data_IF_035832678456
#
_entry.id   IF_035832678456
#
_cell.length_a   1.000
_cell.length_b   1.000
_cell.length_c   1.000
_cell.angle_alpha   90.00
_cell.angle_beta   90.00
_cell.angle_gamma   90.00
#
_symmetry.space_group_name_H-M   'P 1'
#
loop_
_entity.id
_entity.type
_entity.pdbx_description
1 polymer ?
#
# COMPACT_ATOMS: atom_id res chain seq x y z
N UNK A 1 -2.52 13.43 -9.30
CA UNK A 1 -2.35 13.14 -11.36
C UNK A 1 -3.69 11.93 -11.74
N UNK A 2 -3.55 10.91 -10.80
CA UNK A 2 -4.94 9.94 -11.54
C UNK A 2 -6.60 10.93 -10.79
N UNK A 3 -6.75 11.27 -10.21
CA UNK A 3 -7.69 11.89 -10.07
C UNK A 3 -8.18 12.81 -10.81
N UNK A 4 -7.18 13.28 -11.13
CA UNK A 4 -7.74 14.82 -11.96
C UNK A 4 -7.34 14.35 -13.65
N UNK A 5 -6.58 13.41 -13.75
CA UNK A 5 -6.14 13.47 -15.51
C UNK A 5 -6.68 11.69 -15.97
N UNK A 6 -6.66 10.88 -15.21
CA UNK A 6 -7.76 9.61 -15.42
C UNK A 6 -8.74 9.81 -15.92
N UNK A 7 -9.64 9.45 -17.01
CA UNK A 7 -10.92 9.79 -17.33
C UNK A 7 -11.52 8.60 -17.66
N UNK A 8 -11.02 7.16 -17.42
CA UNK A 8 -11.76 5.86 -17.43
C UNK A 8 -12.19 5.87 -16.20
N UNK A 9 -11.51 6.71 -15.01
CA UNK A 9 -11.94 6.77 -13.74
C UNK A 9 -12.80 7.71 -13.09
N UNK A 10 -13.42 7.74 -12.39
CA UNK A 10 -14.64 9.34 -12.08
C UNK A 10 -13.81 10.44 -11.00
N UNK A 11 -12.36 10.22 -10.44
CA UNK A 11 -11.94 11.36 -9.76
C UNK A 11 -12.42 10.73 -8.38
N UNK A 12 -13.12 11.60 -7.83
CA UNK A 12 -13.65 12.14 -6.59
C UNK A 12 -14.95 11.48 -6.21
N UNK A 13 -15.20 10.72 -7.18
CA UNK A 13 -16.65 9.91 -7.20
C UNK A 13 -16.13 8.31 -7.16
N UNK A 14 -14.83 7.83 -7.34
CA UNK A 14 -14.77 6.66 -7.57
C UNK A 14 -13.73 5.76 -8.48
N UNK A 15 -13.52 4.92 -8.56
CA UNK A 15 -12.86 4.59 -9.45
C UNK A 15 -11.75 3.05 -9.01
N UNK A 16 -11.40 2.22 -10.15
CA UNK A 16 -10.94 1.21 -9.95
C UNK A 16 -9.68 0.95 -9.71
N UNK A 17 -8.63 0.02 -9.25
CA UNK A 17 -7.15 -0.07 -9.22
C UNK A 17 -6.49 -0.73 -10.80
N UNK A 18 -7.31 -1.32 -11.59
CA UNK A 18 -6.93 -1.86 -12.60
C UNK A 18 -7.04 -0.91 -13.47
N UNK A 19 -8.72 0.04 -13.66
CA UNK A 19 -8.55 1.11 -14.76
C UNK A 19 -7.56 1.96 -14.76
N UNK A 20 -6.82 2.41 -13.16
CA UNK A 20 -5.90 3.06 -13.51
C UNK A 20 -4.85 2.53 -13.52
N UNK A 21 -4.17 1.19 -13.62
CA UNK A 21 -3.06 0.93 -14.05
C UNK A 21 -2.93 1.02 -15.72
N UNK A 22 -4.18 0.44 -15.84
CA UNK A 22 -4.07 0.29 -17.30
C UNK A 22 -3.83 1.97 -17.85
N UNK A 23 -5.05 2.84 -17.65
CA UNK A 23 -4.66 4.39 -17.56
C UNK A 23 -2.89 4.67 -17.39
N UNK A 24 -2.30 4.30 -16.79
CA UNK A 24 -1.26 5.02 -16.24
C UNK A 24 -0.20 4.13 -17.98
N UNK A 25 -0.41 3.11 -18.00
CA UNK A 25 0.30 2.54 -19.34
C UNK A 25 0.48 2.64 -20.29
N UNK A 26 -1.63 2.74 -20.75
CA UNK A 26 -1.87 2.95 -22.60
C UNK A 26 -1.62 4.43 -22.60
N UNK A 27 -2.27 5.45 -21.37
CA UNK A 27 -2.48 6.98 -21.62
C UNK A 27 -1.44 7.57 -21.50
N UNK A 28 -0.97 7.23 -20.21
CA UNK A 28 0.63 7.70 -19.51
C UNK A 28 1.82 7.58 -19.88
N UNK A 29 1.64 6.45 -20.78
CA UNK A 29 3.20 6.42 -21.13
C UNK A 29 4.10 5.69 -20.00
N UNK A 30 3.16 4.83 -19.30
CA UNK A 30 3.94 4.19 -18.04
C UNK A 30 3.90 4.91 -17.03
N UNK A 31 4.11 6.32 -16.80
CA UNK A 31 4.53 7.59 -16.07
C UNK A 31 3.83 7.46 -15.01
N UNK A 32 4.79 7.93 -13.69
CA UNK A 32 3.81 8.38 -12.71
C UNK A 32 4.75 9.27 -11.79
N UNK A 33 3.93 10.11 -11.80
CA UNK A 33 4.13 11.77 -11.50
C UNK A 33 4.63 11.15 -9.74
N UNK A 34 5.92 11.95 -9.36
CA UNK A 34 6.43 12.10 -7.73
C UNK A 34 5.05 13.10 -7.38
N UNK A 35 4.90 13.31 -5.87
CA UNK A 35 3.78 13.83 -5.54
C UNK A 35 4.69 15.28 -5.10
N UNK A 36 5.45 15.50 -5.26
CA UNK A 36 6.41 16.64 -4.83
C UNK A 36 6.00 17.61 -5.93
N UNK A 37 5.91 17.24 -7.49
CA UNK A 37 5.81 17.71 -8.68
C UNK A 37 4.58 17.97 -8.98
N UNK A 38 3.55 17.03 -8.87
CA UNK A 38 1.97 17.28 -8.88
C UNK A 38 1.24 16.77 -7.31
N UNK A 39 1.17 17.51 -6.33
CA UNK A 39 0.65 17.05 -5.17
C UNK A 39 -0.61 16.83 -5.27
N UNK A 40 -1.14 16.40 -3.99
CA UNK A 40 -2.80 15.94 -3.61
C UNK A 40 -3.28 17.22 -3.24
N UNK A 41 -4.79 17.57 -4.18
CA UNK A 41 -5.11 18.69 -4.44
C UNK A 41 -6.62 18.68 -4.38
N UNK A 42 -6.79 17.52 -3.87
CA UNK A 42 -8.57 16.95 -3.73
C UNK A 42 -9.24 16.75 -2.47
N UNK A 43 -8.42 17.29 -1.58
CA UNK A 43 -8.82 17.10 -0.13
C UNK A 43 -10.49 17.82 0.51
N UNK A 44 -10.97 18.72 -0.40
CA UNK A 44 -12.10 19.50 -0.55
C UNK A 44 -13.49 18.74 -1.05
N UNK A 45 -12.70 17.80 -1.86
CA UNK A 45 -13.34 16.63 -2.84
C UNK A 45 -13.80 17.73 -4.12
N UNK A 46 -13.27 18.41 -4.26
CA UNK A 46 -13.05 18.76 -5.82
C UNK A 46 -11.55 18.44 -6.24
N UNK A 47 -11.74 18.00 -7.91
CA UNK A 47 -10.60 17.48 -8.40
C UNK A 47 -10.18 18.39 -9.25
N UNK A 48 -9.00 18.94 -9.46
CA UNK A 48 -8.61 20.28 -10.32
C UNK A 48 -8.36 19.29 -11.73
N UNK A 49 -8.94 20.94 -12.72
CA UNK A 49 -8.49 19.96 -14.11
C UNK A 49 -6.75 19.33 -13.84
N UNK A 50 -7.00 17.99 -14.85
CA UNK A 50 -5.56 17.89 -15.34
C UNK A 50 -4.46 18.71 -15.67
N UNK A 51 -3.11 18.62 -15.18
CA UNK A 51 -2.19 19.52 -15.75
C UNK A 51 -1.22 18.21 -16.51
N UNK A 52 -0.66 18.03 -18.26
CA UNK A 52 0.12 17.49 -18.73
C UNK A 52 1.58 17.70 -18.69
N UNK A 53 1.85 19.27 -18.58
CA UNK A 53 3.67 19.21 -18.46
C UNK A 53 3.97 20.12 -17.00
N UNK A 54 4.97 19.56 -17.00
CA UNK A 54 5.75 20.29 -15.57
C UNK A 54 6.12 19.74 -14.33
N UNK A 55 5.39 17.98 -15.00
CA UNK A 55 5.92 17.11 -13.55
C UNK A 55 7.00 16.61 -13.61
N UNK A 56 7.60 15.36 -12.82
CA UNK A 56 8.59 14.78 -12.62
C UNK A 56 8.25 13.58 -12.35
N UNK A 57 8.73 12.48 -13.43
CA UNK A 57 8.23 11.47 -13.48
C UNK A 57 9.21 10.53 -12.06
N UNK A 58 8.67 9.89 -11.48
CA UNK A 58 9.16 9.18 -10.42
C UNK A 58 9.49 7.83 -10.18
N UNK A 59 8.41 6.99 -10.84
CA UNK A 59 8.67 6.06 -11.28
C UNK A 59 7.90 5.66 -12.73
N UNK A 60 8.09 3.96 -13.39
CA UNK A 60 7.56 3.90 -14.59
C UNK A 60 7.00 2.09 -14.59
N UNK A 61 6.00 2.38 -14.93
CA UNK A 61 4.86 0.95 -14.61
C UNK A 61 5.22 0.38 -16.02
N UNK A 62 4.72 -1.21 -16.38
CA UNK A 62 5.26 -1.44 -17.45
C UNK A 62 3.47 -2.40 -17.73
N UNK A 63 2.94 -2.44 -16.98
CA UNK A 63 1.77 -3.28 -16.96
C UNK A 63 1.45 -3.77 -15.39
N UNK A 64 0.19 -4.37 -15.32
CA UNK A 64 0.18 -4.56 -14.05
C UNK A 64 -0.36 -6.22 -13.73
N UNK A 65 -0.70 -6.85 -12.60
CA UNK A 65 -1.23 -8.22 -12.76
C UNK A 65 -2.61 -8.45 -11.93
N UNK A 66 -3.22 -8.97 -12.07
CA UNK A 66 -4.29 -9.25 -11.36
C UNK A 66 -3.76 -11.07 -10.39
N UNK A 67 -3.96 -10.93 -9.42
CA UNK A 67 -3.64 -11.97 -8.55
C UNK A 67 -5.16 -12.80 -8.50
N UNK A 68 -5.09 -13.98 -8.24
CA UNK A 68 -6.45 -15.25 -7.70
C UNK A 68 -6.91 -14.64 -6.57
N UNK A 69 -8.19 -15.28 -6.61
CA UNK A 69 -8.88 -15.00 -5.28
C UNK A 69 -9.04 -15.55 -4.19
N UNK A 70 -7.60 -16.08 -3.60
CA UNK A 70 -7.04 -16.67 -3.12
C UNK A 70 -5.83 -16.04 -1.84
N UNK A 71 -5.84 -16.16 -0.87
CA UNK A 71 -5.69 -15.30 0.80
C UNK A 71 -4.36 -16.06 0.88
N UNK A 72 -4.05 -17.20 0.31
CA UNK A 72 -2.29 -18.17 0.41
C UNK A 72 -1.88 -17.63 -0.80
N UNK A 73 -2.54 -17.61 -2.19
CA UNK A 73 -1.33 -16.76 -2.87
C UNK A 73 -0.96 -15.77 -3.14
N UNK A 74 -2.28 -14.91 -2.35
CA UNK A 74 -2.21 -13.20 -2.63
C UNK A 74 -0.98 -13.36 -1.38
N UNK A 75 -1.25 -13.85 -0.55
CA UNK A 75 0.27 -13.88 0.80
C UNK A 75 1.80 -14.69 0.13
N UNK A 76 1.84 -15.14 -0.85
CA UNK A 76 2.71 -15.84 -1.42
C UNK A 76 3.53 -14.87 -2.00
N UNK A 77 2.13 -14.30 -2.80
CA UNK A 77 3.19 -13.03 -3.80
C UNK A 77 3.40 -11.89 -3.29
N UNK A 78 2.79 -11.63 -2.26
CA UNK A 78 3.20 -10.52 -1.48
C UNK A 78 4.69 -10.27 -0.84
N UNK A 79 4.67 -11.85 -0.28
CA UNK A 79 5.76 -11.99 0.41
C UNK A 79 7.43 -11.81 -0.51
N UNK A 80 6.92 -12.08 -1.91
CA UNK A 80 8.14 -12.10 -2.77
C UNK A 80 8.05 -10.77 -4.00
N UNK A 81 6.76 -10.15 -3.57
CA UNK A 81 6.86 -8.67 -4.78
C UNK A 81 6.44 -7.98 -3.96
N UNK A 82 6.32 -7.66 -3.27
CA UNK A 82 6.04 -6.02 -2.01
C UNK A 82 4.88 -5.95 -2.49
N UNK A 83 4.09 -4.70 -1.71
CA UNK A 83 2.33 -4.47 -1.48
C UNK A 83 1.79 -5.19 -2.63
N UNK A 84 0.08 -5.16 -2.35
CA UNK A 84 -0.68 -5.69 -2.88
C UNK A 84 -2.19 -4.47 -3.22
N UNK A 85 -2.45 -4.26 -4.04
CA UNK A 85 -3.93 -3.18 -3.88
C UNK A 85 -4.82 -3.94 -3.84
N UNK A 86 -5.74 -3.72 -2.88
CA UNK A 86 -7.13 -4.57 -2.86
C UNK A 86 -8.29 -3.59 -2.92
N UNK A 87 -9.46 -4.49 -3.22
CA UNK A 87 -11.18 -3.99 -2.51
C UNK A 87 -11.40 -4.33 -1.51
N UNK A 88 -12.15 -3.98 -0.61
CA UNK A 88 -12.70 -4.26 0.73
C UNK A 88 -13.95 -4.12 0.90
N UNK A 89 -14.46 -4.11 1.44
CA UNK A 89 -15.54 -3.58 2.47
C UNK A 89 -15.23 -3.47 3.40
N UNK A 90 -15.21 -1.76 3.52
CA UNK A 90 -15.02 -0.80 4.52
C UNK A 90 -16.26 -0.61 5.65
N UNK A 91 -17.60 -0.95 5.37
CA UNK A 91 -18.65 -0.53 6.31
C UNK A 91 -18.09 -0.70 7.55
N UNK A 92 -17.66 -1.65 8.02
CA UNK A 92 -17.65 -1.77 9.05
C UNK A 92 -16.08 -1.08 10.30
N UNK A 93 -15.31 -0.43 9.17
CA UNK A 93 -13.95 0.17 9.90
C UNK A 93 -13.94 1.27 10.21
N UNK A 94 -15.16 2.30 10.37
CA UNK A 94 -15.85 3.71 10.88
C UNK A 94 -15.53 4.01 12.55
N UNK A 95 -15.53 2.56 12.65
CA UNK A 95 -15.53 2.47 14.40
C UNK A 95 -13.96 1.62 14.80
N UNK A 96 -13.49 1.27 13.67
CA UNK A 96 -12.07 0.77 14.36
C UNK A 96 -10.97 1.31 14.84
N UNK A 97 -10.32 1.00 15.92
CA UNK A 97 -9.44 2.30 16.66
C UNK A 97 -8.56 1.00 17.42
N UNK A 98 -8.58 -0.44 16.64
CA UNK A 98 -7.02 -1.25 16.79
C UNK A 98 -7.25 -2.29 16.93
N UNK A 99 -5.99 -3.20 17.47
CA UNK A 99 -6.29 -4.99 17.19
C UNK A 99 -6.90 -5.91 16.37
N UNK A 100 -6.85 -6.67 16.00
CA UNK A 100 -7.16 -7.87 14.72
C UNK A 100 -8.75 -7.57 15.09
N UNK A 101 -9.12 -7.60 13.51
CA UNK A 101 -10.48 -7.49 13.41
C UNK A 101 -11.62 -8.34 12.91
N UNK A 102 -12.28 -9.50 13.42
CA UNK A 102 -12.57 -10.94 13.07
C UNK A 102 -14.07 -10.93 12.43
N UNK A 103 -14.86 -9.99 12.68
CA UNK A 103 -16.52 -9.59 12.16
C UNK A 103 -16.17 -8.38 11.13
N UNK A 104 -15.72 -8.57 10.01
CA UNK A 104 -16.27 -7.85 9.24
C UNK A 104 -17.51 -7.96 8.48
N UNK A 105 -18.18 -6.75 8.46
CA UNK A 105 -19.09 -6.39 7.12
C UNK A 105 -18.53 -7.43 5.75
N UNK A 106 -19.13 -8.17 4.90
CA UNK A 106 -18.26 -8.71 3.81
C UNK A 106 -19.29 -8.89 3.23
N UNK A 107 -20.28 -8.05 2.25
CA UNK A 107 -21.31 -8.15 1.81
C UNK A 107 -20.82 -7.53 0.21
N UNK A 108 -20.57 -5.94 0.34
CA UNK A 108 -20.12 -5.07 -1.20
C UNK A 108 -19.20 -4.67 -0.99
N UNK A 109 -17.85 -4.99 -2.19
CA UNK A 109 -16.40 -3.77 -2.10
C UNK A 109 -16.99 -2.29 -2.10
N UNK A 110 -16.25 -1.38 -1.34
CA UNK A 110 -16.73 0.29 -1.92
C UNK A 110 -15.10 0.89 -1.38
N UNK A 111 -14.13 -0.04 -0.64
CA UNK A 111 -13.01 0.74 -0.63
C UNK A 111 -11.72 0.12 -1.07
N UNK A 112 -10.49 0.66 -1.61
CA UNK A 112 -9.44 0.28 -2.09
C UNK A 112 -8.10 0.86 -0.90
N UNK A 113 -7.99 -0.01 -0.70
CA UNK A 113 -6.47 0.31 0.35
C UNK A 113 -5.51 -0.98 -0.30
N UNK A 114 -4.20 -1.11 0.43
CA UNK A 114 -2.93 -1.80 0.25
C UNK A 114 -2.77 -2.78 1.05
N UNK A 115 -2.67 -3.79 0.84
CA UNK A 115 -2.12 -4.76 2.03
C UNK A 115 -0.37 -4.71 1.44
N UNK A 116 -0.03 -4.41 3.14
CA UNK A 116 1.72 -4.00 3.14
C UNK A 116 2.14 -5.20 4.00
N UNK A 117 1.64 -6.02 4.59
CA UNK A 117 2.11 -7.53 5.04
C UNK A 117 0.78 -8.69 5.94
N UNK A 118 1.52 -9.68 6.65
CA UNK A 118 0.35 -10.43 7.15
C UNK A 118 1.41 -11.20 8.46
N UNK A 119 0.78 -11.79 9.14
CA UNK A 119 1.17 -12.67 10.47
C UNK A 119 0.47 -14.02 10.67
N UNK A 120 1.04 -14.93 9.95
CA UNK A 120 0.21 -16.63 9.95
C UNK A 120 0.93 -17.15 11.56
N UNK A 121 1.51 -16.32 11.91
CA UNK A 121 1.79 -17.04 13.38
C UNK A 121 1.81 -16.19 15.25
N UNK A 122 0.50 -15.95 14.53
CA UNK A 122 -0.24 -14.67 15.69
C UNK A 122 -1.43 -16.13 16.11
N UNK A 123 -1.91 -15.62 17.25
CA UNK A 123 -2.63 -16.85 17.66
C UNK A 123 -4.49 -16.29 16.94
N UNK A 124 -4.59 -15.04 16.44
CA UNK A 124 -5.56 -14.70 15.26
C UNK A 124 -4.24 -14.84 14.00
N UNK A 125 -4.51 -15.57 13.19
CA UNK A 125 -3.80 -14.72 11.38
C UNK A 125 -4.66 -13.39 11.27
N UNK A 126 -3.47 -12.83 11.01
CA UNK A 126 -3.72 -11.48 10.42
C UNK A 126 -3.17 -10.60 8.63
N UNK A 127 -3.98 -10.03 8.25
CA UNK A 127 -3.63 -9.20 7.22
C UNK A 127 -2.90 -7.37 7.93
N UNK A 128 -2.28 -6.96 7.49
CA UNK A 128 -1.47 -5.67 7.92
C UNK A 128 -1.84 -5.10 6.30
N UNK A 129 -3.10 -4.01 6.66
CA UNK A 129 -3.67 -2.94 5.55
C UNK A 129 -3.23 -1.33 5.99
N UNK A 130 -2.79 -0.77 4.88
CA UNK A 130 -2.34 0.73 4.91
C UNK A 130 -4.13 0.85 4.44
N UNK A 131 -4.31 2.03 4.99
CA UNK A 131 -5.38 3.00 4.75
C UNK A 131 -5.51 4.40 4.18
N UNK A 132 -5.78 5.24 3.44
CA UNK A 132 -5.73 6.71 3.59
C UNK A 132 -6.67 7.27 4.07
N UNK A 133 -6.42 7.14 5.46
CA UNK A 133 -7.69 8.06 5.98
C UNK A 133 -6.68 8.82 7.83
N UNK A 134 -5.59 9.38 6.92
CA UNK A 134 -4.59 9.64 7.82
C UNK A 134 -4.19 9.09 9.15
N UNK A 135 -3.13 9.32 9.84
CA UNK A 135 -2.36 8.04 10.88
C UNK A 135 -3.43 8.44 11.84
N UNK A 136 -4.28 9.18 12.54
CA UNK A 136 -5.30 9.47 13.32
C UNK A 136 -6.08 8.35 13.85
N UNK A 137 -6.68 7.76 12.59
CA UNK A 137 -7.33 6.61 12.75
C UNK A 137 -6.98 5.18 13.00
N UNK A 138 -7.11 4.22 13.09
CA UNK A 138 -6.75 2.91 13.41
C UNK A 138 -5.45 3.01 14.21
N UNK A 139 -4.54 1.95 13.91
CA UNK A 139 -3.15 1.89 14.32
C UNK A 139 -2.18 2.73 12.94
N UNK A 140 -1.78 4.01 13.28
CA UNK A 140 -1.55 4.59 13.01
C UNK A 140 -1.80 5.25 11.43
N UNK A 141 -3.13 4.83 10.67
CA UNK A 141 -3.69 5.03 9.83
C UNK A 141 -3.45 3.15 9.27
N UNK A 142 -3.26 2.09 9.64
CA UNK A 142 -3.10 0.76 9.52
C UNK A 142 -4.49 0.13 10.44
N UNK A 143 -5.05 -0.82 9.81
CA UNK A 143 -5.91 -1.77 10.03
C UNK A 143 -4.99 -3.36 9.88
N UNK A 144 -5.72 -4.02 10.88
CA UNK A 144 -5.42 -5.80 10.85
C UNK A 144 -6.89 -6.14 11.30
N UNK A 145 -6.90 -6.99 9.85
CA UNK A 145 -7.91 -7.91 10.00
C UNK A 145 -8.03 -9.19 9.73
N UNK A 146 -8.27 -10.18 9.97
CA UNK A 146 -8.19 -11.64 10.16
C UNK A 146 -7.59 -12.32 8.78
N UNK A 147 -6.67 -13.52 9.04
CA UNK A 147 -6.56 -13.92 7.15
C UNK A 147 -6.90 -15.39 7.37
N UNK A 148 -7.64 -15.67 6.26
CA UNK A 148 -8.21 -16.64 5.89
C UNK A 148 -9.69 -17.33 5.88
N UNK A 149 -10.16 -15.69 6.45
CA UNK A 149 -11.61 -16.22 5.99
C UNK A 149 -12.47 -15.57 5.13
N UNK A 150 -11.89 -14.81 4.91
CA UNK A 150 -12.22 -13.55 3.60
C UNK A 150 -12.80 -12.23 3.87
N UNK A 151 -12.13 -11.81 5.02
CA UNK A 151 -12.83 -10.56 5.98
C UNK A 151 -12.66 -9.72 4.78
N UNK A 152 -14.18 -8.63 5.06
CA UNK A 152 -14.14 -7.47 4.24
C UNK A 152 -14.09 -8.06 2.85
N UNK A 153 -14.51 -8.89 2.14
CA UNK A 153 -13.80 -9.57 1.02
C UNK A 153 -12.63 -9.34 0.10
N UNK A 154 -11.29 -9.16 1.18
CA UNK A 154 -10.00 -8.77 0.72
C UNK A 154 -9.14 -9.31 -0.11
N UNK A 155 -9.82 -10.60 -0.50
CA UNK A 155 -9.15 -11.61 -1.98
C UNK A 155 -10.22 -11.26 -3.25
N UNK A 156 -10.89 -10.59 -3.11
CA UNK A 156 -12.04 -10.64 -4.34
C UNK A 156 -11.41 -9.69 -5.45
N UNK A 157 -10.89 -8.70 -5.12
CA UNK A 157 -9.93 -7.81 -6.47
C UNK A 157 -8.20 -7.54 -6.06
N UNK A 158 -7.85 -8.41 -6.22
CA UNK A 158 -6.43 -8.39 -5.63
C UNK A 158 -5.48 -7.69 -6.97
N UNK A 159 -4.69 -6.90 -7.04
CA UNK A 159 -3.76 -6.81 -8.07
C UNK A 159 -2.44 -6.14 -7.38
N UNK A 160 -1.58 -5.71 -9.10
CA UNK A 160 -0.16 -5.29 -8.50
C UNK A 160 0.54 -4.56 -9.68
N UNK A 161 1.14 -3.47 -10.00
CA UNK A 161 1.83 -3.25 -11.07
C UNK A 161 3.09 -3.89 -11.09
N UNK A 162 3.40 -4.00 -12.47
CA UNK A 162 4.53 -4.03 -12.79
C UNK A 162 5.94 -3.14 -13.32
N UNK A 163 6.74 -2.87 -12.98
CA UNK A 163 8.15 -2.33 -12.47
C UNK A 163 8.42 -2.29 -14.00
N UNK A 164 8.89 -1.73 -14.65
CA UNK A 164 9.44 -1.91 -15.94
C UNK A 164 11.17 -1.79 -14.94
N UNK A 165 11.78 -2.77 -16.19
CA UNK A 165 13.25 -2.54 -15.59
C UNK A 165 13.64 -0.86 -16.30
N UNK A 166 14.46 0.08 -15.52
CA UNK A 166 14.85 1.36 -16.12
C UNK A 166 15.42 1.12 -17.98
N UNK A 167 14.66 1.81 -18.69
CA UNK A 167 14.66 1.72 -19.68
C UNK A 167 16.54 2.32 -20.00
N UNK A 168 17.22 1.95 -21.37
CA UNK A 168 18.46 2.37 -21.39
C UNK A 168 18.13 3.92 -21.11
N UNK A 169 18.97 4.30 -20.28
CA UNK A 169 19.16 6.15 -20.19
C UNK A 169 19.52 6.99 -21.23
N UNK A 170 19.40 7.45 -21.91
CA UNK A 170 19.31 8.37 -22.73
C UNK A 170 20.54 8.66 -22.56
N UNK A 171 21.70 8.70 -23.14
CA UNK A 171 23.30 9.14 -23.47
C UNK A 171 23.39 9.98 -22.81
N UNK A 172 24.22 10.29 -21.47
CA UNK A 172 24.11 11.78 -20.86
C UNK A 172 25.18 12.50 -22.03
N UNK A 173 24.77 13.50 -22.16
CA UNK A 173 25.24 15.29 -22.89
C UNK A 173 26.05 15.45 -21.81
N UNK A 174 27.44 15.12 -21.93
CA UNK A 174 28.52 15.32 -20.69
C UNK A 174 28.26 16.76 -20.49
N UNK A 175 27.85 16.78 -18.82
CA UNK A 175 27.97 17.71 -17.81
C UNK A 175 28.47 16.87 -16.49
N UNK A 176 29.11 17.96 -16.24
CA UNK A 176 30.00 17.13 -15.09
C UNK A 176 29.45 16.72 -13.50
N UNK A 177 29.77 15.71 -13.39
CA UNK A 177 29.64 14.60 -11.95
C UNK A 177 29.20 15.39 -10.83
N UNK A 178 27.92 15.34 -10.42
CA UNK A 178 27.65 15.40 -8.49
C UNK A 178 26.96 13.86 -8.29
N UNK A 179 27.47 12.97 -7.41
CA UNK A 179 26.75 11.97 -6.96
C UNK A 179 25.54 12.42 -6.09
N UNK A 180 24.33 11.49 -6.53
CA UNK A 180 23.18 11.60 -5.34
C UNK A 180 22.98 10.41 -5.16
N UNK A 181 22.69 10.55 -3.37
CA UNK A 181 22.92 8.72 -2.94
C UNK A 181 21.44 8.04 -3.67
N UNK A 182 21.77 6.82 -4.12
CA UNK A 182 20.35 5.74 -4.20
C UNK A 182 19.83 5.82 -3.19
N UNK A 183 18.32 4.83 -3.63
CA UNK A 183 17.02 4.70 -2.71
C UNK A 183 17.65 4.50 -1.46
N UNK A 184 17.22 4.84 -0.07
CA UNK A 184 17.16 4.19 1.21
C UNK A 184 16.19 3.07 1.43
N UNK A 185 17.02 2.02 2.26
CA UNK A 185 16.06 1.12 2.25
C UNK A 185 15.17 1.87 3.33
N UNK A 186 14.07 1.56 2.85
CA UNK A 186 12.90 2.02 4.36
C UNK A 186 13.13 0.52 5.30
N UNK A 187 12.91 1.64 6.09
CA UNK A 187 12.80 -0.07 7.68
C UNK A 187 11.65 0.44 8.41
N UNK A 188 11.00 -0.12 8.96
CA UNK A 188 10.02 0.29 10.46
C UNK A 188 10.52 -0.26 11.76
N UNK A 189 10.67 0.81 12.98
CA UNK A 189 10.46 0.60 13.79
C UNK A 189 9.63 -0.60 15.14
N UNK A 190 9.81 -1.39 15.73
CA UNK A 190 8.81 -2.17 16.14
C UNK A 190 9.66 -2.66 17.72
N UNK A 191 8.57 -2.33 18.57
CA UNK A 191 9.13 -2.23 20.02
C UNK A 191 8.58 -3.52 20.70
N UNK A 192 9.08 -4.37 21.23
CA UNK A 192 8.43 -5.36 22.15
C UNK A 192 9.33 -5.37 23.44
N UNK A 193 8.34 -5.77 24.18
CA UNK A 193 8.46 -5.63 25.88
C UNK A 193 8.30 -6.87 26.50
N UNK A 194 8.78 -7.16 27.54
CA UNK A 194 8.30 -8.39 28.28
C UNK A 194 7.06 -8.95 28.87
N UNK A 195 7.07 -7.87 29.11
CA UNK A 195 5.30 -7.91 29.92
C UNK A 195 3.91 -7.25 28.86
N UNK A 196 2.90 -7.73 29.03
CA UNK A 196 1.87 -7.25 27.61
C UNK A 196 1.43 -5.59 28.24
N UNK A 197 1.88 -5.15 29.25
CA UNK A 197 1.29 -3.96 29.49
C UNK A 197 1.88 -2.95 29.12
N UNK A 198 3.40 -3.34 28.30
CA UNK A 198 4.40 -2.53 27.57
C UNK A 198 5.30 -1.74 28.93
N UNK A 199 5.27 -2.17 29.86
CA UNK A 199 6.15 -0.93 30.68
C UNK A 199 7.23 -2.09 31.49
N UNK A 200 7.74 -3.00 31.03
CA UNK A 200 9.11 -3.75 31.51
C UNK A 200 9.60 -4.46 30.56
N UNK A 201 11.38 -4.34 30.31
CA UNK A 201 12.07 -4.80 29.61
C UNK A 201 11.96 -4.49 28.12
N UNK A 202 11.50 -3.19 27.70
CA UNK A 202 10.95 -2.38 26.48
C UNK A 202 12.25 -2.71 25.32
N UNK A 203 12.50 -2.93 24.44
CA UNK A 203 13.70 -2.61 23.16
C UNK A 203 12.99 -2.69 22.25
N UNK A 204 13.57 -1.74 21.78
CA UNK A 204 13.11 -1.40 20.05
C UNK A 204 14.19 -2.11 18.96
N UNK A 205 13.57 -2.60 17.99
CA UNK A 205 13.77 -3.15 16.88
C UNK A 205 13.99 -2.48 15.74
N UNK A 206 15.01 -2.07 14.87
CA UNK A 206 14.88 -1.79 13.19
C UNK A 206 14.61 -2.79 12.11
N UNK A 207 13.46 -3.12 11.58
CA UNK A 207 13.10 -4.31 10.65
C UNK A 207 13.21 -3.68 9.02
N UNK A 208 13.97 -4.34 8.28
CA UNK A 208 13.40 -3.82 7.07
C UNK A 208 11.80 -4.37 6.51
N UNK A 209 11.22 -3.47 5.63
CA UNK A 209 10.06 -3.50 4.91
C UNK A 209 9.94 -4.84 3.82
N UNK A 210 9.41 -5.94 4.42
CA UNK A 210 8.70 -7.06 3.80
C UNK A 210 9.37 -8.25 4.38
N UNK A 211 10.13 -8.60 5.82
CA UNK A 211 10.45 -9.42 6.39
C UNK A 211 9.80 -10.15 7.41
N UNK A 212 9.10 -11.33 8.22
CA UNK A 212 8.94 -11.55 9.41
C UNK A 212 9.60 -11.17 10.38
N UNK A 213 9.58 -11.09 11.69
CA UNK A 213 10.32 -10.54 12.69
C UNK A 213 10.58 -12.02 13.60
N UNK A 214 11.83 -12.12 13.87
CA UNK A 214 12.43 -13.74 14.71
C UNK A 214 12.16 -13.66 15.75
N UNK A 215 11.92 -12.94 16.74
CA UNK A 215 11.90 -12.90 17.91
C UNK A 215 10.58 -14.00 18.62
N UNK A 216 10.61 -14.59 19.29
CA UNK A 216 9.91 -15.80 20.10
C UNK A 216 9.69 -15.81 21.56
N UNK A 217 9.73 -14.80 22.11
CA UNK A 217 10.11 -14.69 23.59
C UNK A 217 9.90 -13.58 23.93
N UNK A 218 8.93 -12.32 23.47
CA UNK A 218 8.91 -11.01 23.78
C UNK A 218 7.46 -10.46 23.19
N UNK A 219 6.66 -9.67 23.72
CA UNK A 219 5.17 -9.54 22.97
C UNK A 219 5.61 -8.24 22.29
N UNK A 220 4.75 -7.75 21.24
CA UNK A 220 4.66 -6.58 20.72
C UNK A 220 3.84 -5.45 21.12
N UNK A 221 4.53 -4.43 21.17
CA UNK A 221 3.65 -3.42 22.08
C UNK A 221 3.88 -2.19 20.73
N UNK A 222 2.46 -1.49 20.54
CA UNK A 222 2.24 -0.33 19.79
C UNK A 222 2.52 1.07 20.47
#
# INVERSE_FOLDING_TARGET
MLVSCDKTDTGCSGGLMNDAFEWIVQENNGAVYTEESYPYASGEGISPPCTTSGHTVGAMITGHVELPQDEAQIAVWLAANGPVAVAVDATSWMTYTGGVMTSCVSEQLDHGVLLVGYNDSAPVPYWIIKNSWTTLWGEEGYIRIAKGSNQCLVKEEASSAVVGSPGPTPEPTTTTTTSAPGPSPSYFVQMSCTDAACSVGCENATFPTGQSSPDHQRRLCH
#
